data_IF_026168553893
#
_entry.id   IF_026168553893
#
_cell.length_a   1.000
_cell.length_b   1.000
_cell.length_c   1.000
_cell.angle_alpha   90.00
_cell.angle_beta   90.00
_cell.angle_gamma   90.00
#
_symmetry.space_group_name_H-M   'P 1'
#
loop_
_entity.id
_entity.type
_entity.pdbx_description
1 polymer ?
#
# COMPACT_ATOMS: atom_id res chain seq x y z
N UNK A 1 58.88 -17.47 -12.65
CA UNK A 1 58.28 -16.24 -12.83
C UNK A 1 57.54 -16.56 -13.81
N UNK A 2 58.07 -17.17 -15.26
CA UNK A 2 56.82 -17.40 -15.98
C UNK A 2 55.74 -18.79 -15.82
N UNK A 3 55.96 -19.34 -14.58
CA UNK A 3 54.94 -20.28 -13.62
C UNK A 3 54.45 -19.76 -13.05
N UNK A 4 54.43 -18.52 -11.89
CA UNK A 4 53.77 -17.72 -11.31
C UNK A 4 52.87 -16.88 -12.23
N UNK A 5 52.98 -16.62 -13.55
CA UNK A 5 52.24 -15.67 -14.28
C UNK A 5 50.80 -16.37 -15.25
N UNK A 6 51.43 -17.78 -15.54
CA UNK A 6 50.56 -18.78 -15.77
C UNK A 6 49.51 -19.06 -14.69
N UNK A 7 50.08 -19.06 -13.76
CA UNK A 7 48.75 -19.97 -12.62
C UNK A 7 47.86 -18.52 -11.62
N UNK A 8 48.07 -17.62 -12.03
CA UNK A 8 48.00 -15.83 -11.78
C UNK A 8 46.57 -15.81 -13.20
N UNK A 9 47.16 -16.40 -13.98
CA UNK A 9 45.86 -16.06 -15.32
C UNK A 9 44.83 -17.37 -14.99
N UNK A 10 45.16 -18.53 -14.57
CA UNK A 10 44.11 -19.64 -14.56
C UNK A 10 43.67 -19.70 -13.48
N UNK A 11 43.74 -19.05 -12.23
CA UNK A 11 43.02 -18.28 -11.09
C UNK A 11 41.88 -17.57 -11.57
N UNK A 12 42.88 -16.18 -12.44
CA UNK A 12 41.74 -15.25 -12.91
C UNK A 12 40.46 -16.01 -13.80
N UNK A 13 41.18 -16.83 -14.55
CA UNK A 13 39.56 -17.01 -15.57
C UNK A 13 38.82 -17.93 -14.57
N UNK A 14 39.20 -18.92 -13.74
CA UNK A 14 38.32 -19.67 -12.36
C UNK A 14 37.40 -18.80 -11.75
N UNK A 15 37.90 -17.24 -11.54
CA UNK A 15 36.77 -17.06 -10.93
C UNK A 15 35.98 -15.86 -11.79
N UNK A 16 36.06 -15.64 -12.87
CA UNK A 16 35.82 -15.48 -13.79
C UNK A 16 34.10 -16.24 -14.29
N UNK A 17 34.38 -17.51 -14.22
CA UNK A 17 33.63 -18.55 -14.49
C UNK A 17 32.26 -18.58 -12.99
N UNK A 18 32.71 -18.11 -11.78
CA UNK A 18 31.96 -18.36 -10.68
C UNK A 18 30.62 -17.01 -11.09
N UNK A 19 30.72 -16.06 -11.57
CA UNK A 19 29.67 -15.26 -11.60
C UNK A 19 28.59 -15.72 -12.53
N UNK A 20 27.89 -16.75 -12.34
CA UNK A 20 26.55 -17.52 -12.95
C UNK A 20 25.04 -16.85 -12.84
N UNK A 21 23.99 -16.72 -13.17
CA UNK A 21 22.87 -16.48 -13.03
C UNK A 21 22.20 -17.47 -12.05
N UNK A 22 22.52 -18.70 -11.69
CA UNK A 22 22.25 -20.00 -10.46
C UNK A 22 22.19 -19.30 -9.06
N UNK A 23 23.29 -18.13 -8.64
CA UNK A 23 23.30 -17.49 -7.27
C UNK A 23 21.65 -16.81 -7.16
N UNK A 24 21.73 -16.25 -8.40
CA UNK A 24 20.34 -15.59 -8.62
C UNK A 24 18.98 -16.78 -8.83
N UNK A 25 18.95 -17.96 -9.02
CA UNK A 25 18.13 -18.87 -8.79
C UNK A 25 17.79 -19.52 -8.01
N UNK A 26 18.93 -19.99 -7.06
CA UNK A 26 19.59 -20.12 -5.05
C UNK A 26 18.49 -19.44 -4.64
N UNK A 27 18.39 -18.03 -4.57
CA UNK A 27 18.23 -16.98 -3.74
C UNK A 27 16.83 -16.16 -4.48
N UNK A 28 15.91 -17.31 -5.07
CA UNK A 28 14.57 -17.40 -5.02
C UNK A 28 13.99 -18.04 -3.75
N UNK A 29 13.63 -17.13 -2.91
CA UNK A 29 12.96 -17.72 -1.54
C UNK A 29 11.72 -18.77 -2.59
N UNK A 30 11.83 -20.07 -1.75
CA UNK A 30 10.80 -20.95 -1.90
C UNK A 30 9.49 -20.74 -2.11
N UNK A 31 9.36 -19.67 -0.70
CA UNK A 31 8.05 -19.70 -0.18
C UNK A 31 7.77 -17.81 -0.91
N UNK A 32 8.62 -17.39 -1.61
CA UNK A 32 7.75 -15.92 -2.21
C UNK A 32 6.63 -16.71 -3.22
N UNK A 33 5.13 -16.27 -2.28
CA UNK A 33 3.83 -16.41 -2.91
C UNK A 33 4.02 -15.61 -4.53
N UNK A 34 3.52 -16.46 -5.38
CA UNK A 34 3.67 -15.85 -7.02
C UNK A 34 2.33 -14.80 -6.42
N UNK A 35 3.36 -13.56 -7.29
CA UNK A 35 2.76 -12.23 -7.02
C UNK A 35 0.77 -12.59 -7.02
N UNK A 36 -0.01 -12.30 -6.27
CA UNK A 36 -1.21 -12.09 -6.62
C UNK A 36 -2.02 -11.57 -7.71
N UNK A 37 -2.52 -12.43 -8.44
CA UNK A 37 -3.19 -11.30 -9.97
C UNK A 37 -3.98 -10.06 -8.95
N UNK A 38 -3.65 -9.22 -9.76
CA UNK A 38 -4.13 -7.55 -9.41
C UNK A 38 -6.10 -7.87 -8.84
N UNK A 39 -6.83 -8.55 -9.18
CA UNK A 39 -7.92 -9.10 -8.48
C UNK A 39 -7.96 -9.44 -7.22
N UNK A 40 -6.75 -10.24 -7.11
CA UNK A 40 -6.34 -10.98 -5.74
C UNK A 40 -5.97 -10.01 -4.63
N UNK A 41 -5.14 -9.27 -5.38
CA UNK A 41 -4.39 -8.18 -4.38
C UNK A 41 -5.71 -7.06 -3.98
N UNK A 42 -6.31 -6.87 -5.08
CA UNK A 42 -7.21 -5.82 -4.58
C UNK A 42 -7.95 -6.81 -3.63
N UNK A 43 -8.88 -7.68 -3.32
CA UNK A 43 -9.22 -8.13 -2.75
C UNK A 43 -9.10 -8.30 -1.03
N UNK A 44 -7.80 -8.80 -0.49
CA UNK A 44 -6.70 -8.40 0.33
C UNK A 44 -6.19 -6.77 0.72
N UNK A 45 -6.59 -5.44 -0.17
CA UNK A 45 -6.49 -4.51 0.37
C UNK A 45 -7.67 -4.07 0.64
N UNK A 46 -8.83 -4.35 0.32
CA UNK A 46 -10.11 -4.02 1.03
C UNK A 46 -10.18 -4.97 2.03
N UNK A 47 -9.97 -6.15 2.88
CA UNK A 47 -9.46 -6.91 3.67
C UNK A 47 -8.50 -6.06 4.65
N UNK A 48 -7.39 -6.04 4.15
CA UNK A 48 -6.55 -4.93 5.32
C UNK A 48 -7.28 -3.75 5.75
N UNK A 49 -7.53 -3.01 4.59
CA UNK A 49 -8.49 -1.61 4.91
C UNK A 49 -9.82 -1.84 5.76
N UNK A 50 -10.20 -2.51 5.88
CA UNK A 50 -11.47 -3.40 6.55
C UNK A 50 -11.06 -3.38 7.87
N UNK A 51 -9.88 -4.18 8.25
CA UNK A 51 -9.18 -3.98 9.60
C UNK A 51 -9.12 -2.42 10.05
N UNK A 52 -8.19 -1.32 9.09
CA UNK A 52 -8.06 -0.29 9.81
C UNK A 52 -9.42 0.29 9.90
N UNK A 53 -10.48 0.37 9.09
CA UNK A 53 -11.88 1.04 9.47
C UNK A 53 -12.17 1.11 10.67
N UNK A 54 -12.54 -0.57 10.74
CA UNK A 54 -13.44 -1.02 11.79
C UNK A 54 -12.43 -1.46 13.01
N UNK A 55 -11.76 -1.88 13.29
CA UNK A 55 -11.09 -2.27 14.63
C UNK A 55 -10.14 -1.36 15.04
N UNK A 56 -10.06 0.16 14.68
CA UNK A 56 -9.26 1.17 14.72
C UNK A 56 -10.02 2.62 14.84
N UNK A 57 -10.23 2.82 13.27
CA UNK A 57 -10.58 4.53 13.22
C UNK A 57 -12.21 4.65 14.09
N UNK A 58 -13.13 3.18 13.57
CA UNK A 58 -14.49 3.36 13.38
C UNK A 58 -14.82 2.97 15.79
N UNK A 59 -14.02 2.03 15.88
CA UNK A 59 -13.56 1.83 16.99
C UNK A 59 -13.19 3.17 18.19
N UNK A 60 -12.36 3.92 17.71
CA UNK A 60 -11.96 5.12 18.45
C UNK A 60 -13.13 6.07 18.35
N UNK A 61 -13.42 6.07 17.05
CA UNK A 61 -14.59 7.54 16.66
C UNK A 61 -15.64 7.05 16.88
N UNK A 62 -15.92 6.06 17.78
CA UNK A 62 -17.74 5.62 17.95
C UNK A 62 -17.67 5.61 19.59
N UNK A 63 -16.19 5.88 20.18
CA UNK A 63 -15.83 6.21 21.86
C UNK A 63 -15.98 7.41 21.76
N UNK A 64 -15.73 8.79 20.81
CA UNK A 64 -15.48 10.14 21.04
C UNK A 64 -16.34 10.74 20.42
N UNK A 65 -17.29 10.07 19.38
CA UNK A 65 -18.78 10.55 19.42
C UNK A 65 -19.96 10.33 20.46
N UNK A 66 -19.47 9.38 21.19
CA UNK A 66 -20.29 8.89 22.44
C UNK A 66 -21.20 8.02 22.13
N UNK A 67 -21.11 7.31 21.35
CA UNK A 67 -22.18 5.83 20.38
C UNK A 67 -21.86 4.92 21.79
N UNK A 68 -20.54 4.41 21.95
CA UNK A 68 -20.36 3.56 23.39
C UNK A 68 -19.60 4.00 24.40
N UNK A 69 -19.58 3.46 25.34
CA UNK A 69 -18.14 3.50 26.57
C UNK A 69 -18.29 1.93 27.59
N UNK A 70 -17.10 2.36 28.18
CA UNK A 70 -17.01 1.06 28.83
C UNK A 70 -17.95 0.62 29.74
N UNK A 71 -18.45 -0.53 29.73
CA UNK A 71 -19.21 -0.94 30.89
C UNK A 71 -19.19 -1.04 32.03
N UNK A 72 -20.07 -1.16 33.18
CA UNK A 72 -19.83 -1.91 34.34
C UNK A 72 -18.84 -2.74 34.34
N UNK A 73 -17.80 -2.71 35.22
CA UNK A 73 -17.21 -3.87 35.43
C UNK A 73 -16.45 -4.44 34.64
N UNK A 74 -15.48 -3.00 33.74
CA UNK A 74 -14.07 -3.39 32.41
C UNK A 74 -13.79 -1.68 33.30
N UNK A 75 -12.23 -1.62 33.00
CA UNK A 75 -11.51 -0.74 33.14
C UNK A 75 -11.92 0.50 32.64
N UNK A 76 -12.18 1.37 33.11
CA UNK A 76 -11.91 3.07 31.93
C UNK A 76 -10.60 2.77 31.57
N UNK A 77 -11.23 3.00 29.61
CA UNK A 77 -9.82 3.01 28.70
C UNK A 77 -9.67 4.30 29.29
N UNK A 78 -7.91 4.54 28.46
CA UNK A 78 -7.26 5.96 28.42
C UNK A 78 -8.29 6.80 27.21
N UNK A 79 -8.38 6.30 26.44
CA UNK A 79 -9.14 6.80 24.88
C UNK A 79 -10.37 7.77 25.58
N UNK A 80 -11.16 6.82 26.76
CA UNK A 80 -12.32 7.67 27.19
C UNK A 80 -12.26 8.65 28.29
N UNK A 81 -10.89 9.18 28.72
CA UNK A 81 -10.42 10.20 29.59
C UNK A 81 -9.90 10.91 28.65
N UNK A 82 -9.72 11.18 27.48
CA UNK A 82 -8.93 11.68 26.52
C UNK A 82 -6.99 11.67 26.34
N UNK A 83 -6.96 10.49 27.21
CA UNK A 83 -5.31 9.99 27.10
C UNK A 83 -5.11 9.23 26.24
N UNK A 84 -4.46 10.05 25.09
CA UNK A 84 -3.70 9.50 23.94
C UNK A 84 -2.26 9.50 24.33
N UNK A 85 -1.65 8.25 23.79
CA UNK A 85 -0.26 7.96 23.01
C UNK A 85 0.21 8.45 21.78
N UNK A 86 0.97 8.85 20.96
CA UNK A 86 1.30 8.87 19.67
C UNK A 86 1.35 6.89 18.99
N UNK A 87 1.36 5.89 19.81
CA UNK A 87 1.55 4.36 19.12
C UNK A 87 -0.10 4.46 19.19
N UNK A 88 -1.36 4.72 19.70
CA UNK A 88 -2.34 4.29 19.74
C UNK A 88 -3.03 4.39 18.22
N UNK A 89 -2.09 5.57 17.04
CA UNK A 89 -2.64 5.67 15.75
C UNK A 89 -1.70 5.33 15.18
N UNK A 90 -0.97 4.07 15.12
CA UNK A 90 0.35 3.63 14.12
C UNK A 90 -0.27 2.68 14.02
N UNK A 91 -1.85 1.22 14.20
CA UNK A 91 -1.86 0.22 13.62
C UNK A 91 -2.60 0.77 12.60
N UNK A 92 -3.48 1.82 12.86
CA UNK A 92 -4.48 2.06 11.68
C UNK A 92 -3.56 3.28 10.97
N UNK A 93 -2.45 3.83 10.50
CA UNK A 93 -1.82 4.06 9.83
C UNK A 93 -0.95 2.91 8.96
N UNK A 94 -0.53 1.71 9.67
CA UNK A 94 0.35 1.11 8.99
C UNK A 94 -0.48 0.48 8.32
N UNK A 95 -1.58 -0.35 8.89
CA UNK A 95 -2.46 -1.13 7.70
C UNK A 95 -3.10 -0.05 6.74
N UNK A 96 -3.37 1.15 6.74
CA UNK A 96 -3.63 2.21 5.51
C UNK A 96 -2.72 2.66 4.69
N UNK A 97 -1.22 2.59 5.09
CA UNK A 97 0.05 2.81 3.83
C UNK A 97 0.41 1.60 3.22
N UNK A 98 0.94 0.72 4.54
CA UNK A 98 2.21 -0.17 4.44
C UNK A 98 1.14 -1.55 3.70
N UNK A 99 -0.18 -1.70 3.64
CA UNK A 99 -0.56 -3.07 3.21
C UNK A 99 -1.68 -2.18 2.32
N UNK A 100 -2.99 -1.64 2.51
CA UNK A 100 -4.07 -1.01 2.02
C UNK A 100 -3.62 -0.67 0.28
N UNK A 101 -3.01 0.50 1.13
CA UNK A 101 -2.43 1.88 -0.08
C UNK A 101 -1.63 1.17 -0.63
N UNK A 102 -0.26 0.39 -0.73
CA UNK A 102 0.90 -0.21 -1.21
C UNK A 102 0.43 -1.30 -2.11
N UNK A 103 -0.96 -2.32 -1.58
CA UNK A 103 -1.88 -3.21 -2.44
C UNK A 103 -2.54 -2.70 -3.74
N UNK A 104 -3.09 -1.27 -3.17
CA UNK A 104 -4.01 -0.52 -4.26
C UNK A 104 -3.17 0.21 -5.81
N UNK A 105 -1.95 0.39 -5.42
CA UNK A 105 -0.96 0.70 -5.81
C UNK A 105 -0.57 -0.38 -7.04
N UNK A 106 -0.48 -1.45 -6.65
CA UNK A 106 0.34 -2.40 -7.22
C UNK A 106 -0.71 -3.00 -8.62
N UNK A 107 -2.33 -2.79 -7.75
CA UNK A 107 -3.53 -3.21 -8.31
C UNK A 107 -3.62 -1.88 -9.68
N UNK A 108 -3.32 -0.79 -9.62
CA UNK A 108 -3.51 0.47 -9.88
C UNK A 108 -2.14 0.14 -11.23
N UNK A 109 -1.10 -0.50 -10.94
CA UNK A 109 -0.67 -0.12 -11.90
C UNK A 109 -0.45 -1.82 -13.14
N UNK A 110 -1.25 -2.83 -12.31
CA UNK A 110 -0.80 -4.28 -12.99
C UNK A 110 -2.17 -4.66 -13.58
N UNK A 111 -3.22 -3.42 -13.61
CA UNK A 111 -5.03 -4.22 -14.10
C UNK A 111 -4.97 -4.86 -14.66
N UNK A 112 -3.47 -4.98 -15.79
CA UNK A 112 -3.64 -5.76 -17.48
C UNK A 112 -4.79 -5.30 -18.37
N UNK A 113 -4.91 -4.06 -18.44
CA UNK A 113 -6.16 -3.38 -19.22
C UNK A 113 -7.11 -3.57 -18.78
N UNK A 114 -7.29 -3.84 -17.66
CA UNK A 114 -8.71 -3.67 -16.89
C UNK A 114 -8.95 -2.29 -16.19
N UNK A 115 -9.43 -1.24 -16.92
CA UNK A 115 -9.82 -0.57 -17.03
C UNK A 115 -10.75 -0.05 -15.68
N UNK A 116 -11.37 -0.28 -15.37
CA UNK A 116 -12.68 -0.70 -14.66
C UNK A 116 -11.95 -1.18 -13.28
N UNK A 117 -11.29 -2.18 -13.19
CA UNK A 117 -10.59 -2.76 -12.00
C UNK A 117 -9.19 -1.63 -11.24
N UNK A 118 -8.58 -1.15 -12.29
CA UNK A 118 -7.74 0.28 -11.52
C UNK A 118 -8.66 1.23 -11.01
N UNK A 119 -10.05 2.02 -11.73
CA UNK A 119 -10.74 3.15 -11.25
C UNK A 119 -11.43 2.76 -9.85
N UNK A 120 -11.47 0.89 -10.06
CA UNK A 120 -12.22 0.96 -8.49
C UNK A 120 -11.20 0.88 -7.59
N UNK A 121 -9.85 0.28 -7.44
CA UNK A 121 -9.12 0.58 -6.66
C UNK A 121 -8.41 1.73 -6.69
N UNK A 122 -8.48 2.62 -7.46
CA UNK A 122 -7.79 4.53 -7.32
C UNK A 122 -9.23 4.71 -6.37
N UNK A 123 -10.72 4.56 -6.59
CA UNK A 123 -11.65 5.00 -5.44
C UNK A 123 -11.62 4.78 -3.78
N UNK A 124 -11.32 3.54 -3.94
CA UNK A 124 -10.58 3.01 -2.47
C UNK A 124 -9.62 3.71 -2.66
N UNK A 125 -8.59 4.04 -3.28
CA UNK A 125 -7.06 4.44 -2.58
C UNK A 125 -8.01 6.23 -2.00
N UNK A 126 -8.51 6.84 -2.73
CA UNK A 126 -9.38 8.00 -2.34
C UNK A 126 -9.96 8.15 -1.32
N UNK A 127 -10.57 6.88 -0.69
CA UNK A 127 -11.19 7.03 0.27
C UNK A 127 -10.48 6.78 1.54
N UNK A 128 -9.63 5.83 1.55
CA UNK A 128 -8.09 5.70 2.40
C UNK A 128 -7.98 6.93 2.74
N UNK A 129 -7.31 7.64 1.87
CA UNK A 129 -6.40 8.95 1.72
C UNK A 129 -7.37 10.10 2.47
N UNK A 130 -8.92 10.05 2.25
CA UNK A 130 -9.56 11.05 2.82
C UNK A 130 -9.20 10.45 4.77
N UNK A 131 -9.39 9.52 4.78
CA UNK A 131 -9.65 9.09 6.22
C UNK A 131 -8.47 9.78 7.15
N UNK A 132 -7.16 9.18 6.51
CA UNK A 132 -5.73 9.75 6.87
C UNK A 132 -6.38 11.90 6.87
N UNK A 133 -6.36 12.24 6.09
CA UNK A 133 -6.19 13.20 5.68
C UNK A 133 -7.47 13.62 7.77
N UNK A 134 -8.57 12.99 7.53
CA UNK A 134 -9.58 13.36 8.28
C UNK A 134 -9.34 13.08 9.55
N UNK A 135 -8.54 12.02 9.95
CA UNK A 135 -7.46 11.15 11.42
C UNK A 135 -5.93 12.18 11.95
N UNK A 136 -5.36 12.73 10.89
CA UNK A 136 -4.24 13.32 10.85
C UNK A 136 -3.90 14.15 10.16
N UNK A 137 -4.33 14.69 9.80
CA UNK A 137 -4.39 16.48 8.46
C UNK A 137 -3.51 16.45 7.49
N UNK A 138 -2.41 16.68 7.61
CA UNK A 138 -0.91 16.72 7.11
C UNK A 138 -0.73 15.30 7.05
N UNK A 139 -0.36 14.46 5.55
CA UNK A 139 -0.20 13.51 5.27
C UNK A 139 0.78 13.44 4.24
N UNK A 140 1.62 12.34 4.00
CA UNK A 140 2.31 11.84 2.74
C UNK A 140 1.38 11.24 1.52
N UNK A 141 1.14 12.09 0.96
CA UNK A 141 0.30 11.75 -0.54
C UNK A 141 1.02 12.32 -1.39
N UNK A 142 1.74 13.01 -2.36
CA UNK A 142 2.23 12.86 -3.51
C UNK A 142 3.52 12.15 -3.74
N UNK A 143 4.17 12.44 -2.62
CA UNK A 143 5.58 11.49 -2.03
C UNK A 143 5.72 9.93 -1.74
N UNK A 144 4.35 9.43 -1.03
CA UNK A 144 3.95 8.44 -0.36
C UNK A 144 3.92 7.41 -1.64
N UNK A 145 4.39 5.56 -0.86
CA UNK A 145 4.53 4.51 -2.09
C UNK A 145 5.81 4.77 -2.85
N UNK A 146 6.68 5.31 -2.69
CA UNK A 146 7.62 5.61 -3.92
C UNK A 146 9.04 4.85 -2.89
N UNK A 147 8.87 4.09 -2.26
CA UNK A 147 10.09 3.65 -1.27
C UNK A 147 10.54 2.88 -2.61
N UNK A 148 10.48 1.96 -3.38
CA UNK A 148 11.33 1.50 -4.89
C UNK A 148 12.06 2.09 -5.79
N UNK A 149 13.57 1.88 -5.46
CA UNK A 149 14.32 2.46 -6.23
C UNK A 149 13.76 2.75 -8.12
N UNK A 150 13.04 1.79 -8.44
CA UNK A 150 12.32 1.95 -9.86
C UNK A 150 11.25 3.19 -9.93
N UNK A 151 10.65 3.55 -8.45
CA UNK A 151 9.92 4.64 -8.51
C UNK A 151 10.10 5.68 -7.93
N UNK A 152 11.62 5.95 -7.36
CA UNK A 152 11.99 7.50 -6.72
C UNK A 152 13.04 6.89 -6.00
N UNK A 153 12.63 6.14 -4.87
CA UNK A 153 13.82 5.36 -4.17
C UNK A 153 13.37 6.76 -2.33
N UNK A 154 12.52 6.90 -2.56
CA UNK A 154 11.33 8.06 -1.30
C UNK A 154 11.56 7.18 0.23
N UNK A 155 12.00 7.32 0.53
CA UNK A 155 12.26 5.96 2.17
C UNK A 155 11.74 7.39 3.43
N UNK A 156 11.86 8.45 3.31
CA UNK A 156 11.32 9.39 3.93
C UNK A 156 10.22 10.62 3.15
N UNK A 157 8.98 10.28 2.89
CA UNK A 157 7.90 11.13 2.44
C UNK A 157 7.77 12.25 3.35
N UNK A 158 7.82 13.02 2.23
CA UNK A 158 7.27 14.68 2.57
C UNK A 158 5.57 14.70 2.76
N UNK A 159 5.10 15.52 4.05
CA UNK A 159 3.49 15.50 3.97
C UNK A 159 3.01 16.68 3.40
N UNK A 160 2.41 16.57 2.98
CA UNK A 160 1.50 17.10 1.60
C UNK A 160 -0.04 17.79 3.02
N UNK A 161 0.56 19.00 2.58
CA UNK A 161 -0.82 19.69 3.33
C UNK A 161 -2.83 19.16 3.25
N UNK A 162 -3.14 19.03 4.37
CA UNK A 162 -4.47 17.84 4.22
C UNK A 162 -5.40 18.88 3.74
N UNK A 163 -5.73 20.04 3.17
CA UNK A 163 -6.53 21.03 2.28
C UNK A 163 -5.94 20.92 0.73
N UNK A 164 -4.93 21.02 0.63
CA UNK A 164 -4.34 20.31 -0.55
C UNK A 164 -4.34 18.63 -1.46
N UNK A 165 -4.40 17.72 -0.44
CA UNK A 165 -4.66 16.73 -0.32
C UNK A 165 -5.95 16.08 -0.66
N UNK A 166 -7.18 16.86 0.16
CA UNK A 166 -8.66 17.09 -0.68
C UNK A 166 -8.92 17.67 -2.06
N UNK A 167 -8.67 18.61 -2.53
CA UNK A 167 -8.65 19.54 -3.61
C UNK A 167 -7.77 18.31 -5.01
N UNK A 168 -7.04 17.58 -4.44
CA UNK A 168 -6.91 16.32 -5.83
C UNK A 168 -7.14 14.94 -5.32
N UNK A 169 -7.81 15.07 -4.15
CA UNK A 169 -9.06 13.57 -4.20
C UNK A 169 -9.95 13.82 -4.60
N UNK A 170 -10.76 14.77 -4.78
CA UNK A 170 -11.54 15.16 -5.87
C UNK A 170 -11.87 15.07 -6.95
N UNK A 171 -10.52 16.01 -7.59
CA UNK A 171 -10.28 15.53 -8.96
C UNK A 171 -10.29 14.19 -9.03
N UNK A 172 -9.24 13.20 -8.29
CA UNK A 172 -9.18 11.80 -8.48
C UNK A 172 -10.16 10.79 -8.61
N UNK A 173 -11.06 10.93 -7.72
CA UNK A 173 -12.73 10.29 -7.15
C UNK A 173 -13.12 10.40 -8.78
N UNK A 174 -13.63 11.83 -9.05
CA UNK A 174 -14.28 12.33 -10.38
C UNK A 174 -13.98 11.79 -11.73
N UNK A 175 -12.56 11.56 -11.67
CA UNK A 175 -11.99 10.76 -13.37
C UNK A 175 -11.98 9.15 -13.39
N UNK A 176 -11.72 8.75 -11.61
CA UNK A 176 -12.32 7.12 -11.55
C UNK A 176 -13.83 7.11 -11.79
N UNK A 177 -14.59 7.86 -11.38
CA UNK A 177 -16.43 7.58 -11.51
C UNK A 177 -16.32 7.84 -12.81
N UNK A 178 -15.95 8.83 -13.32
CA UNK A 178 -16.11 8.81 -15.32
C UNK A 178 -15.85 7.79 -15.77
N UNK A 179 -14.48 6.89 -15.20
CA UNK A 179 -13.82 5.90 -16.28
C UNK A 179 -15.13 4.85 -16.02
N UNK A 180 -16.06 4.62 -14.73
CA UNK A 180 -16.82 3.64 -14.80
C UNK A 180 -18.01 3.68 -14.74
N UNK A 181 -18.34 5.02 -15.46
CA UNK A 181 -19.56 5.28 -16.42
C UNK A 181 -19.55 5.36 -17.24
N UNK A 182 -18.33 5.15 -18.25
CA UNK A 182 -17.83 4.42 -19.70
C UNK A 182 -18.63 3.32 -19.95
N UNK A 183 -19.64 3.08 -20.70
CA UNK A 183 -21.04 1.83 -21.13
C UNK A 183 -19.27 0.58 -21.84
N UNK A 184 -18.35 1.05 -22.40
CA UNK A 184 -17.45 0.55 -23.09
C UNK A 184 -16.67 0.15 -21.87
N UNK A 185 -16.04 0.45 -20.77
CA UNK A 185 -15.36 0.30 -19.72
C UNK A 185 -15.99 -1.19 -19.07
N UNK A 186 -17.18 -0.85 -18.94
CA UNK A 186 -18.14 -2.01 -18.55
C UNK A 186 -18.55 -3.40 -19.00
N UNK A 187 -18.42 -2.90 -20.10
CA UNK A 187 -18.61 -4.52 -21.30
C UNK A 187 -17.37 -5.18 -21.05
N UNK A 188 -16.25 -4.62 -21.16
CA UNK A 188 -14.88 -5.31 -21.62
C UNK A 188 -14.90 -5.53 -20.04
N UNK A 189 -15.16 -5.32 -19.09
CA UNK A 189 -15.05 -5.65 -17.92
C UNK A 189 -15.97 -7.17 -17.34
N UNK A 190 -17.05 -6.73 -18.17
CA UNK A 190 -18.45 -8.27 -17.99
C UNK A 190 -17.68 -8.99 -18.69
N UNK A 191 -16.97 -9.24 -19.81
CA UNK A 191 -16.75 -10.31 -21.02
C UNK A 191 -15.23 -10.95 -20.66
N UNK A 192 -14.71 -10.17 -19.47
CA UNK A 192 -13.66 -10.83 -18.74
C UNK A 192 -13.62 -11.57 -17.88
N UNK A 193 -14.84 -11.76 -16.91
CA UNK A 193 -15.16 -12.69 -16.00
C UNK A 193 -15.94 -14.01 -16.09
#
# INVERSE_FOLDING_TARGET
>A
MKKIKILFIVVSMMIASSCGDKLAEINVDPNTSPSGSAPQVFTAAQAFYGIALDAYFNELDALLAQYWAGGPGVALLDEERYFFEPIDFNTAWSFSYLQALSDLSFVISDAENNQALAAAADILSVYIYQNLVDHYGDIPYTSSLRGDLSNGGITAPEYDGGKAVYDQLISRVSAAVATLADPLVMIIWELKI
#
